data_IF_782834233612
#
_entry.id   IF_782834233612
#
_cell.length_a   1.000
_cell.length_b   1.000
_cell.length_c   1.000
_cell.angle_alpha   90.00
_cell.angle_beta   90.00
_cell.angle_gamma   90.00
#
_symmetry.space_group_name_H-M   'P 1'
#
loop_
_entity.id
_entity.type
_entity.pdbx_description
1 polymer ?
#
# COMPACT_ATOMS: atom_id res chain seq x y z
N UNK A 1 4.24 30.12 -20.05
CA UNK A 1 4.31 28.81 -20.68
C UNK A 1 5.12 27.85 -19.74
N UNK A 2 4.93 27.24 -18.82
CA UNK A 2 5.78 26.92 -17.80
C UNK A 2 6.96 25.33 -18.70
N UNK A 3 8.18 25.55 -18.18
CA UNK A 3 9.21 24.64 -19.32
C UNK A 3 9.12 23.43 -18.10
N UNK A 4 9.34 22.26 -19.43
CA UNK A 4 9.90 21.10 -18.39
C UNK A 4 10.82 20.87 -17.36
N UNK A 5 10.35 20.43 -16.13
CA UNK A 5 11.03 20.27 -15.40
C UNK A 5 12.28 19.01 -15.17
N UNK A 6 13.25 18.78 -15.77
CA UNK A 6 14.13 18.25 -15.71
C UNK A 6 14.89 17.32 -14.46
N UNK A 7 14.23 17.89 -13.10
CA UNK A 7 15.10 17.03 -12.16
C UNK A 7 13.97 16.21 -11.91
N UNK A 8 12.70 16.54 -12.22
CA UNK A 8 11.15 15.67 -11.88
C UNK A 8 11.06 14.66 -12.95
N UNK A 9 11.31 14.92 -13.94
CA UNK A 9 11.18 14.08 -15.46
C UNK A 9 12.41 12.83 -14.81
N UNK A 10 13.73 13.38 -14.24
CA UNK A 10 14.61 12.29 -13.97
C UNK A 10 13.96 11.77 -13.14
N UNK A 11 13.25 11.71 -11.76
CA UNK A 11 12.98 10.91 -10.46
C UNK A 11 11.74 10.23 -11.19
N UNK A 12 11.23 11.19 -11.94
CA UNK A 12 10.16 9.80 -12.73
C UNK A 12 10.51 8.80 -13.56
N UNK A 13 11.79 9.09 -14.13
CA UNK A 13 11.89 7.34 -14.81
C UNK A 13 12.23 6.93 -14.24
N UNK A 14 13.54 7.22 -13.05
CA UNK A 14 14.49 6.08 -12.14
C UNK A 14 13.47 5.65 -11.13
N UNK A 15 11.97 6.22 -11.24
CA UNK A 15 11.13 5.60 -10.12
C UNK A 15 10.45 4.56 -10.86
N UNK A 16 10.28 4.29 -12.15
CA UNK A 16 9.56 3.57 -13.47
C UNK A 16 10.60 2.17 -13.43
N UNK A 17 12.11 2.83 -13.32
CA UNK A 17 13.33 1.59 -13.93
C UNK A 17 13.38 0.97 -12.37
N UNK A 18 13.28 1.63 -11.39
CA UNK A 18 13.60 1.00 -10.10
C UNK A 18 12.39 0.20 -9.56
N UNK A 19 10.99 0.81 -9.94
CA UNK A 19 10.41 -0.43 -9.71
C UNK A 19 9.82 -1.90 -10.80
N UNK A 20 10.68 -1.29 -12.03
CA UNK A 20 10.33 -2.25 -13.36
C UNK A 20 11.96 -3.81 -12.37
N UNK A 21 12.94 -2.98 -11.88
CA UNK A 21 14.28 -3.93 -11.39
C UNK A 21 13.47 -4.33 -10.04
N UNK A 22 12.36 -4.19 -9.75
CA UNK A 22 11.87 -4.64 -8.34
C UNK A 22 10.99 -5.63 -8.64
N UNK A 23 10.25 -5.75 -9.45
CA UNK A 23 9.96 -6.90 -9.89
C UNK A 23 10.13 -7.86 -10.88
N UNK A 24 11.41 -8.18 -11.29
CA UNK A 24 12.15 -8.79 -11.82
C UNK A 24 12.91 -9.79 -11.02
N UNK A 25 13.56 -8.65 -9.95
CA UNK A 25 13.88 -9.50 -8.85
C UNK A 25 12.75 -10.28 -8.07
N UNK A 26 11.58 -9.59 -7.79
CA UNK A 26 10.41 -10.35 -7.61
C UNK A 26 10.25 -11.77 -8.37
N UNK A 27 9.84 -11.99 -9.35
CA UNK A 27 9.97 -13.03 -10.59
C UNK A 27 10.87 -13.77 -10.35
N UNK A 28 12.19 -13.20 -10.46
CA UNK A 28 13.24 -14.13 -10.06
C UNK A 28 13.25 -15.29 -8.28
N UNK A 29 12.97 -14.63 -7.63
CA UNK A 29 12.91 -15.05 -5.81
C UNK A 29 12.25 -15.94 -5.53
N UNK A 30 10.57 -15.77 -6.38
CA UNK A 30 9.39 -16.87 -6.94
C UNK A 30 9.72 -18.59 -6.90
N UNK A 31 10.53 -18.59 -8.44
CA UNK A 31 11.52 -20.20 -8.78
C UNK A 31 12.84 -20.06 -8.09
N UNK A 32 13.17 -18.92 -7.72
CA UNK A 32 14.70 -19.27 -6.84
C UNK A 32 15.98 -19.15 -8.24
N UNK A 33 15.37 -18.17 -8.74
CA UNK A 33 16.24 -18.28 -9.89
C UNK A 33 17.43 -16.97 -9.79
N UNK A 34 18.14 -16.82 -10.32
CA UNK A 34 19.68 -15.65 -10.23
C UNK A 34 20.29 -15.63 -9.31
N UNK A 35 20.34 -14.51 -8.48
CA UNK A 35 20.93 -14.20 -7.21
C UNK A 35 20.15 -15.11 -5.64
N UNK A 36 19.57 -15.45 -6.04
CA UNK A 36 18.71 -16.42 -4.55
C UNK A 36 18.79 -17.87 -4.42
N UNK A 37 19.13 -18.84 -3.60
CA UNK A 37 19.64 -19.86 -3.81
C UNK A 37 18.13 -20.55 -3.36
N UNK A 38 16.94 -20.19 -2.71
CA UNK A 38 16.22 -21.10 -2.47
C UNK A 38 14.66 -20.13 -3.00
N UNK A 39 13.27 -21.28 -3.08
CA UNK A 39 12.60 -20.52 -3.27
C UNK A 39 12.34 -20.27 -2.60
N UNK A 40 11.32 -18.74 -2.83
CA UNK A 40 10.12 -17.76 -1.82
C UNK A 40 9.27 -18.91 -0.75
N UNK A 41 8.49 -19.73 -1.43
CA UNK A 41 8.09 -20.73 -0.89
C UNK A 41 8.38 -22.24 -0.54
N UNK A 42 9.52 -22.32 -0.64
CA UNK A 42 10.64 -23.25 0.30
C UNK A 42 10.75 -22.71 1.70
N UNK A 43 11.32 -21.56 1.49
CA UNK A 43 11.89 -21.12 3.12
C UNK A 43 10.08 -21.01 4.07
N UNK A 44 9.57 -20.29 3.14
CA UNK A 44 7.71 -20.24 3.50
C UNK A 44 7.67 -21.53 4.48
N UNK A 45 8.00 -22.60 3.67
CA UNK A 45 7.61 -24.03 4.20
C UNK A 45 8.36 -24.38 5.61
N UNK A 46 9.63 -23.91 5.65
CA UNK A 46 10.26 -24.30 6.63
C UNK A 46 9.89 -23.30 8.03
N UNK A 47 9.66 -22.00 7.32
CA UNK A 47 9.13 -21.39 8.58
C UNK A 47 7.65 -21.28 8.76
N UNK A 48 6.49 -22.29 8.60
CA UNK A 48 5.26 -22.46 8.64
C UNK A 48 4.96 -22.15 10.36
N UNK A 49 3.81 -21.21 10.52
CA UNK A 49 3.27 -20.82 11.39
C UNK A 49 1.96 -20.82 11.52
N UNK A 50 1.31 -20.48 12.63
CA UNK A 50 -0.22 -20.80 12.75
C UNK A 50 -1.34 -19.87 12.00
N UNK A 51 -0.20 -18.56 11.51
CA UNK A 51 -0.91 -17.69 11.02
C UNK A 51 -0.65 -17.57 8.98
N UNK A 52 0.56 -18.35 8.47
CA UNK A 52 1.17 -18.65 7.42
C UNK A 52 0.15 -19.27 6.62
N UNK A 53 -0.31 -17.65 5.63
CA UNK A 53 -1.27 -18.37 4.67
C UNK A 53 -1.02 -19.79 3.70
N UNK A 54 -2.33 -20.08 3.17
CA UNK A 54 -2.13 -21.22 1.44
C UNK A 54 -1.46 -20.65 0.91
N UNK A 55 -0.29 -21.31 -0.15
CA UNK A 55 0.09 -20.59 -1.38
C UNK A 55 -0.92 -19.34 -2.30
N UNK A 56 -1.49 -19.83 -2.41
CA UNK A 56 -2.75 -19.30 -3.54
C UNK A 56 -3.01 -17.74 -3.21
N UNK A 57 -2.77 -17.28 -1.77
CA UNK A 57 -2.90 -15.90 -1.00
C UNK A 57 -1.69 -15.27 -1.58
N UNK A 58 -0.44 -15.81 -1.94
CA UNK A 58 0.33 -14.88 -2.31
C UNK A 58 0.47 -14.55 -3.98
N UNK A 59 -0.77 -14.88 -4.51
CA UNK A 59 -1.26 -14.13 -5.76
C UNK A 59 -1.41 -12.79 -5.82
N UNK A 60 -1.73 -12.17 -5.00
CA UNK A 60 -1.44 -11.01 -4.38
C UNK A 60 -0.59 -9.77 -4.61
N UNK A 61 0.40 -10.62 -4.85
CA UNK A 61 1.42 -9.97 -5.35
C UNK A 61 1.25 -9.33 -6.61
N UNK A 62 0.85 -10.52 -7.54
CA UNK A 62 0.50 -10.24 -8.90
C UNK A 62 -0.46 -8.94 -8.98
N UNK A 63 -1.59 -9.11 -8.12
CA UNK A 63 -2.70 -8.08 -8.29
C UNK A 63 -2.28 -6.47 -7.93
N UNK A 64 -1.29 -6.60 -6.79
CA UNK A 64 -0.27 -5.44 -6.34
C UNK A 64 0.36 -5.05 -7.52
N UNK A 65 1.40 -5.72 -8.53
CA UNK A 65 2.05 -5.46 -9.03
C UNK A 65 1.68 -5.09 -10.22
N UNK A 66 0.52 -5.65 -11.11
CA UNK A 66 -0.55 -5.02 -11.89
C UNK A 66 -0.97 -3.72 -11.43
N UNK A 67 -1.26 -3.52 -10.56
CA UNK A 67 -2.47 -2.15 -9.99
C UNK A 67 -0.96 -0.74 -10.06
N UNK A 68 0.29 -1.27 -9.43
CA UNK A 68 0.92 -0.46 -9.47
C UNK A 68 1.40 -0.24 -10.83
N UNK A 69 1.89 -0.94 -11.94
CA UNK A 69 2.04 -0.68 -13.33
C UNK A 69 1.03 -0.08 -13.60
N UNK A 70 -0.26 -0.18 -13.63
CA UNK A 70 -1.08 1.12 -14.11
C UNK A 70 -1.07 2.43 -13.36
N UNK A 71 -0.62 2.44 -11.97
CA UNK A 71 -0.27 3.65 -11.29
C UNK A 71 0.87 4.66 -12.37
N UNK A 72 1.98 3.70 -12.38
CA UNK A 72 2.89 4.18 -13.38
C UNK A 72 2.64 4.32 -15.18
N UNK A 73 1.56 3.78 -15.53
CA UNK A 73 1.39 3.99 -16.73
C UNK A 73 0.19 5.74 -16.72
N UNK A 74 -0.42 5.66 -15.82
CA UNK A 74 -1.06 7.13 -15.22
C UNK A 74 0.09 7.87 -15.12
N UNK A 75 0.85 7.95 -14.02
CA UNK A 75 2.10 8.93 -14.11
C UNK A 75 2.57 9.36 -14.84
N UNK A 76 3.14 8.36 -15.82
CA UNK A 76 4.45 9.03 -17.03
C UNK A 76 3.26 8.63 -18.19
N UNK A 77 1.72 8.57 -18.37
CA UNK A 77 0.90 9.67 -19.01
C UNK A 77 1.09 10.69 -18.87
N UNK A 78 0.85 11.68 -17.68
CA UNK A 78 0.93 12.80 -17.44
C UNK A 78 2.27 13.79 -18.05
N UNK A 79 3.26 13.01 -18.24
CA UNK A 79 4.50 13.76 -18.50
C UNK A 79 4.69 14.07 -20.61
N UNK A 80 3.81 13.24 -20.81
CA UNK A 80 2.72 13.33 -23.13
C UNK A 80 1.85 14.53 -22.56
N UNK A 81 1.50 14.90 -21.35
CA UNK A 81 0.05 16.14 -21.07
C UNK A 81 0.23 17.54 -20.57
N UNK A 82 -0.67 17.98 -21.49
CA UNK A 82 -0.28 19.36 -20.91
C UNK A 82 -1.53 20.04 -20.74
N UNK A 83 -1.13 20.62 -19.75
CA UNK A 83 -2.96 21.68 -19.13
C UNK A 83 -2.27 23.33 -19.72
N UNK A 84 -3.38 24.27 -19.59
CA UNK A 84 -3.36 25.64 -19.42
C UNK A 84 -2.11 26.11 -18.73
N UNK A 85 -1.26 25.19 -17.77
CA UNK A 85 0.00 26.25 -17.13
C UNK A 85 1.17 25.52 -17.56
N UNK A 86 1.11 24.68 -18.36
CA UNK A 86 2.28 23.68 -18.77
C UNK A 86 2.00 22.26 -18.73
N UNK A 87 3.32 21.54 -18.87
CA UNK A 87 3.04 19.85 -18.67
C UNK A 87 2.20 19.41 -17.43
N UNK A 88 2.03 18.59 -17.16
CA UNK A 88 0.95 18.12 -16.25
C UNK A 88 1.64 17.81 -15.41
N UNK A 89 2.79 16.88 -15.38
CA UNK A 89 3.36 16.41 -14.28
C UNK A 89 4.51 17.41 -13.64
N UNK A 90 4.52 18.41 -14.07
CA UNK A 90 5.18 19.69 -13.28
C UNK A 90 4.59 21.38 -13.61
N UNK A 91 3.09 21.19 -13.96
CA UNK A 91 2.25 22.06 -13.37
C UNK A 91 0.84 22.23 -13.10
N UNK A 92 0.16 21.95 -12.57
CA UNK A 92 1.28 22.02 -10.93
C UNK A 92 1.95 20.13 -10.89
N UNK A 93 2.36 20.30 -9.66
CA UNK A 93 3.25 19.34 -9.13
C UNK A 93 2.20 18.67 -8.20
N UNK A 94 1.34 17.71 -9.30
CA UNK A 94 -0.07 17.16 -8.22
C UNK A 94 0.83 16.05 -7.39
N UNK A 95 2.21 14.92 -8.19
CA UNK A 95 2.36 14.09 -7.20
C UNK A 95 4.25 15.13 -6.87
N UNK A 96 4.19 15.13 -5.41
CA UNK A 96 5.39 15.49 -5.14
C UNK A 96 6.77 15.00 -4.91
N UNK A 97 8.08 15.86 -4.86
CA UNK A 97 9.37 14.73 -5.21
C UNK A 97 9.43 14.09 -3.89
N UNK A 98 8.94 14.45 -2.63
CA UNK A 98 8.79 13.00 -1.60
C UNK A 98 8.19 11.75 -1.64
N UNK A 99 7.39 11.93 -2.77
CA UNK A 99 6.22 10.66 -3.35
C UNK A 99 7.58 10.14 -4.36
N UNK A 100 8.15 10.09 -4.92
CA UNK A 100 9.33 9.67 -5.72
C UNK A 100 10.45 8.92 -5.04
N UNK A 101 11.29 9.58 -3.92
CA UNK A 101 11.92 9.55 -3.30
C UNK A 101 11.87 8.28 -2.51
N UNK A 102 10.74 8.51 -1.84
CA UNK A 102 10.48 7.58 -1.15
C UNK A 102 9.71 6.51 -1.68
N UNK A 103 9.23 6.29 -2.71
CA UNK A 103 8.79 5.32 -3.75
C UNK A 103 10.20 4.79 -3.85
N UNK A 104 11.52 5.27 -4.09
CA UNK A 104 12.64 4.76 -4.75
C UNK A 104 13.39 3.70 -3.25
N UNK A 105 13.18 4.33 -2.62
CA UNK A 105 13.84 4.04 -1.38
C UNK A 105 13.04 2.47 -1.13
N UNK A 106 11.75 2.86 -1.30
CA UNK A 106 10.93 1.43 -0.71
C UNK A 106 10.92 0.42 -1.96
N UNK A 107 11.64 0.66 -3.22
CA UNK A 107 11.34 -0.45 -4.35
C UNK A 107 13.13 -1.33 -3.49
N UNK A 108 14.45 -0.69 -3.16
CA UNK A 108 15.51 -0.95 -2.93
C UNK A 108 15.04 -1.61 -1.13
N UNK A 109 14.54 -1.04 -0.48
CA UNK A 109 13.84 -1.88 0.83
C UNK A 109 13.37 -3.69 0.33
N UNK A 110 12.20 -3.50 -0.72
CA UNK A 110 11.64 -4.41 -1.39
C UNK A 110 12.95 -5.43 -1.91
N UNK A 111 13.62 -5.35 -2.41
CA UNK A 111 15.00 -6.23 -2.99
C UNK A 111 15.89 -6.90 -1.82
N UNK A 112 15.89 -5.69 -1.35
CA UNK A 112 17.16 -6.48 0.05
C UNK A 112 15.94 -7.23 1.08
N UNK A 113 14.74 -7.08 1.44
CA UNK A 113 14.05 -8.29 1.96
C UNK A 113 13.95 -9.22 1.46
N UNK A 114 14.11 -9.16 -0.12
CA UNK A 114 13.92 -10.43 -0.89
C UNK A 114 15.35 -11.16 -0.72
N UNK A 115 16.58 -10.52 -0.65
CA UNK A 115 17.35 -11.24 -0.56
C UNK A 115 17.89 -11.54 1.02
N UNK A 116 17.61 -11.03 2.14
CA UNK A 116 17.76 -11.52 2.98
C UNK A 116 16.41 -12.26 3.30
N UNK A 117 15.69 -12.34 3.26
CA UNK A 117 14.63 -13.79 3.46
C UNK A 117 15.63 -14.92 2.51
N UNK A 118 15.56 -14.45 1.41
CA UNK A 118 16.43 -15.97 0.57
C UNK A 118 17.49 -16.57 1.65
N UNK A 119 18.43 -15.81 2.59
CA UNK A 119 19.80 -16.35 3.42
C UNK A 119 19.06 -16.58 5.04
N UNK A 120 17.57 -17.24 5.05
CA UNK A 120 17.09 -17.20 6.32
C UNK A 120 17.48 -16.14 6.96
N UNK A 121 17.50 -14.69 7.41
CA UNK A 121 18.26 -13.55 7.73
C UNK A 121 16.72 -13.29 8.46
N UNK A 122 16.28 -14.17 9.42
CA UNK A 122 14.48 -13.53 9.73
C UNK A 122 14.55 -12.11 10.15
N UNK A 123 15.41 -11.76 11.27
CA UNK A 123 15.15 -10.17 12.28
C UNK A 123 15.56 -9.23 10.98
N UNK A 124 16.34 -9.22 10.27
CA UNK A 124 16.53 -8.75 9.06
C UNK A 124 15.87 -8.26 8.01
N UNK A 125 15.01 -9.24 7.65
CA UNK A 125 13.94 -9.40 6.68
C UNK A 125 12.64 -8.88 7.61
N UNK A 126 13.04 -9.36 8.65
CA UNK A 126 11.32 -8.40 9.65
C UNK A 126 11.40 -6.60 9.73
N UNK A 127 12.38 -6.44 9.84
CA UNK A 127 13.11 -5.03 9.92
C UNK A 127 12.76 -4.33 8.50
N UNK A 128 13.41 -4.78 7.36
CA UNK A 128 13.48 -4.68 6.16
C UNK A 128 11.83 -4.24 5.72
N UNK A 129 11.13 -5.52 6.08
CA UNK A 129 9.35 -5.54 5.80
C UNK A 129 8.61 -4.46 6.60
N UNK A 130 8.87 -3.87 7.49
CA UNK A 130 8.46 -2.89 8.69
C UNK A 130 8.76 -1.74 7.76
N UNK A 131 10.00 -1.45 7.30
CA UNK A 131 10.49 -0.38 6.77
C UNK A 131 9.89 0.09 5.25
N UNK A 132 9.40 -0.89 4.80
CA UNK A 132 8.48 -1.24 3.92
C UNK A 132 7.28 -0.52 3.62
N UNK A 133 6.51 -1.37 4.73
CA UNK A 133 5.56 -0.92 5.14
C UNK A 133 5.65 0.73 5.83
N UNK A 134 6.38 1.22 6.24
CA UNK A 134 6.40 2.37 6.75
C UNK A 134 6.53 3.34 5.40
N UNK A 135 7.08 2.85 4.74
CA UNK A 135 7.74 3.84 3.75
C UNK A 135 6.22 3.67 3.00
N UNK A 136 5.37 3.02 3.05
CA UNK A 136 3.99 2.72 1.97
C UNK A 136 3.90 3.67 2.26
N UNK A 137 3.41 3.89 3.83
CA UNK A 137 1.96 5.11 4.81
C UNK A 137 2.83 5.91 4.18
N UNK A 138 4.20 6.57 4.52
CA UNK A 138 4.85 8.25 3.80
C UNK A 138 4.76 8.73 2.57
N UNK A 139 4.09 7.49 1.67
CA UNK A 139 3.75 7.60 -0.07
C UNK A 139 2.34 7.81 -0.06
N UNK A 140 1.33 7.54 1.19
CA UNK A 140 -0.49 7.35 0.56
C UNK A 140 -0.42 9.20 1.41
N UNK A 141 0.34 9.56 2.31
CA UNK A 141 0.60 10.57 3.30
C UNK A 141 0.87 11.70 2.09
N UNK A 142 1.99 11.41 1.33
CA UNK A 142 2.51 12.35 0.36
C UNK A 142 1.08 12.81 -0.77
N UNK A 143 0.36 11.47 -1.24
CA UNK A 143 -0.83 11.57 -1.92
C UNK A 143 -1.67 11.88 -1.21
N UNK A 144 -1.96 11.73 -0.43
CA UNK A 144 -3.26 12.41 0.29
C UNK A 144 -3.06 14.35 0.47
N UNK A 145 -2.02 14.75 0.87
CA UNK A 145 -1.71 15.96 0.63
C UNK A 145 -2.05 16.54 -0.45
N UNK A 146 -1.40 15.92 -1.67
CA UNK A 146 -1.42 16.46 -2.66
C UNK A 146 -3.05 16.84 -3.06
N UNK A 147 -3.90 15.74 -3.02
CA UNK A 147 -5.53 16.30 -3.14
C UNK A 147 -5.91 16.77 -2.26
N UNK A 148 -5.96 17.42 -1.23
CA UNK A 148 -5.89 18.54 -0.07
C UNK A 148 -5.65 19.57 -0.72
N UNK A 149 -4.39 19.74 -1.35
CA UNK A 149 -3.90 20.86 -2.22
C UNK A 149 -4.53 21.69 -3.74
N UNK A 150 -4.52 20.42 -4.17
CA UNK A 150 -5.40 20.20 -5.60
C UNK A 150 -6.60 19.59 -6.19
N UNK A 151 -7.46 19.47 -5.08
CA UNK A 151 -8.25 18.36 -5.41
C UNK A 151 -9.16 19.25 -5.55
N UNK A 152 -9.46 20.40 -5.50
CA UNK A 152 -10.76 21.10 -5.69
C UNK A 152 -10.46 22.10 -7.27
N UNK A 153 -8.69 22.31 -7.39
CA UNK A 153 -8.62 22.26 -9.15
C UNK A 153 -8.78 20.96 -9.66
N UNK A 154 -8.99 20.04 -9.69
CA UNK A 154 -8.81 18.76 -10.21
C UNK A 154 -10.18 18.32 -10.34
N UNK A 155 -10.79 18.47 -9.25
CA UNK A 155 -12.63 18.14 -9.87
C UNK A 155 -13.12 19.53 -10.61
N UNK A 156 -12.61 20.41 -10.95
CA UNK A 156 -13.32 21.78 -11.40
C UNK A 156 -12.93 21.66 -12.91
N UNK A 157 -11.67 21.25 -13.22
CA UNK A 157 -10.80 21.40 -14.74
C UNK A 157 -10.47 19.87 -14.88
N UNK A 158 -10.24 18.97 -13.81
CA UNK A 158 -9.66 17.30 -14.46
C UNK A 158 -9.39 16.68 -13.96
N UNK A 159 -11.18 16.44 -13.88
CA UNK A 159 -12.41 15.13 -13.04
C UNK A 159 -12.07 13.96 -13.58
N UNK A 160 -11.48 13.48 -14.37
CA UNK A 160 -11.08 12.16 -14.91
C UNK A 160 -9.57 12.19 -13.87
N UNK A 161 -8.63 12.95 -13.81
CA UNK A 161 -7.43 12.89 -13.39
C UNK A 161 -7.46 12.67 -11.82
N UNK A 162 -8.58 13.00 -11.05
CA UNK A 162 -8.60 13.44 -9.72
C UNK A 162 -9.19 11.27 -9.23
N UNK A 163 -9.91 11.04 -10.40
CA UNK A 163 -10.25 9.43 -9.96
C UNK A 163 -8.95 8.69 -10.32
N UNK A 164 -8.18 8.87 -11.42
CA UNK A 164 -7.30 8.26 -11.84
C UNK A 164 -6.26 8.32 -10.29
N UNK A 165 -6.28 9.41 -9.53
CA UNK A 165 -4.85 9.19 -8.62
C UNK A 165 -5.86 8.70 -7.50
N UNK A 166 -7.34 8.84 -7.08
CA UNK A 166 -8.08 8.05 -6.13
C UNK A 166 -7.89 6.43 -6.56
N UNK A 167 -8.04 5.99 -7.58
CA UNK A 167 -8.04 4.92 -7.69
C UNK A 167 -7.13 3.97 -8.05
N UNK A 168 -6.52 4.60 -9.32
CA UNK A 168 -5.15 4.24 -9.72
C UNK A 168 -3.79 4.40 -8.24
N UNK A 169 -3.34 5.46 -7.82
CA UNK A 169 -2.38 5.90 -7.21
C UNK A 169 -2.96 5.33 -5.80
N UNK A 170 -3.78 6.13 -5.07
CA UNK A 170 -4.29 5.83 -3.90
C UNK A 170 -4.45 4.41 -3.24
N UNK A 171 -5.84 3.78 -4.09
CA UNK A 171 -5.74 2.56 -3.43
C UNK A 171 -4.80 1.79 -4.47
N UNK A 172 -3.64 1.51 -5.05
CA UNK A 172 -2.54 0.97 -5.57
C UNK A 172 -2.28 0.78 -4.65
N UNK A 173 -1.46 1.92 -4.16
CA UNK A 173 -0.73 1.98 -2.84
C UNK A 173 -1.32 1.37 -1.75
N UNK A 174 -2.07 1.53 -1.36
CA UNK A 174 -2.91 1.35 -0.13
C UNK A 174 -3.29 -0.34 -0.27
N UNK A 175 -3.33 -0.40 -1.06
CA UNK A 175 -3.15 -2.63 -1.51
C UNK A 175 -2.04 -3.02 -1.20
N UNK A 176 -1.05 -2.15 -1.46
CA UNK A 176 0.49 -2.74 -1.61
C UNK A 176 0.52 -2.48 0.19
N UNK A 177 0.52 -1.13 0.79
CA UNK A 177 0.62 -0.95 2.47
C UNK A 177 0.02 -1.89 3.02
N UNK A 178 -1.11 -2.45 2.72
CA UNK A 178 -1.67 -3.10 3.77
C UNK A 178 -1.24 -4.64 3.63
N UNK A 179 -1.38 -5.04 2.74
CA UNK A 179 -0.43 -6.05 2.60
C UNK A 179 0.82 -6.30 3.20
N UNK A 180 2.18 -5.47 3.18
CA UNK A 180 3.12 -5.64 3.68
C UNK A 180 3.18 -5.23 5.05
N UNK A 181 1.93 -4.84 5.52
CA UNK A 181 1.58 -4.59 6.75
C UNK A 181 0.90 -6.30 7.47
N UNK A 182 0.57 -6.45 6.81
CA UNK A 182 0.23 -8.00 6.77
C UNK A 182 1.31 -8.54 7.35
N UNK A 183 2.09 -8.84 5.95
CA UNK A 183 3.33 -9.38 5.73
C UNK A 183 4.76 -9.39 6.50
N UNK A 184 4.61 -8.44 7.15
CA UNK A 184 5.39 -7.77 8.47
C UNK A 184 4.82 -9.14 9.93
N UNK A 185 3.57 -8.61 10.18
CA UNK A 185 2.76 -9.20 11.14
C UNK A 185 3.29 -10.77 11.40
N UNK A 186 3.20 -11.65 9.92
CA UNK A 186 4.05 -12.53 9.00
C UNK A 186 5.37 -13.31 9.50
N UNK A 187 6.21 -12.34 8.91
CA UNK A 187 7.55 -12.33 9.44
C UNK A 187 7.98 -11.97 11.44
N UNK A 188 7.08 -11.51 11.84
CA UNK A 188 7.32 -10.93 12.78
C UNK A 188 6.91 -12.40 13.74
N UNK A 189 5.39 -13.24 13.16
CA UNK A 189 5.63 -14.25 14.07
C UNK A 189 6.58 -15.53 13.84
N UNK A 190 7.24 -15.37 13.10
CA UNK A 190 8.28 -16.47 12.37
C UNK A 190 9.21 -15.91 13.29
N UNK A 191 9.84 -14.63 13.91
CA UNK A 191 10.90 -14.36 14.84
C UNK A 191 10.57 -14.86 16.12
N UNK A 192 9.22 -14.39 16.87
CA UNK A 192 8.90 -14.95 17.65
C UNK A 192 8.83 -16.53 17.87
N UNK A 193 8.69 -17.02 17.01
CA UNK A 193 8.68 -18.41 17.14
C UNK A 193 9.82 -19.60 17.01
N UNK A 194 10.57 -18.88 15.87
CA UNK A 194 11.88 -19.38 15.79
C UNK A 194 13.39 -18.82 16.18
N UNK A 195 13.46 -17.63 16.66
CA UNK A 195 14.45 -16.69 17.15
C UNK A 195 14.07 -16.34 18.90
N UNK A 196 12.93 -16.15 18.99
CA UNK A 196 12.64 -15.94 20.50
C UNK A 196 11.64 -17.04 21.43
N UNK A 197 11.19 -18.36 20.79
CA UNK A 197 11.43 -19.54 21.23
C UNK A 197 9.67 -19.75 21.60
N UNK A 198 8.99 -18.64 21.81
CA UNK A 198 7.85 -18.64 21.95
C UNK A 198 6.90 -19.80 20.98
N UNK A 199 5.70 -20.31 22.00
CA UNK A 199 5.23 -21.74 21.34
C UNK A 199 4.56 -21.06 20.14
N UNK A 200 4.32 -21.55 19.29
CA UNK A 200 3.33 -21.72 17.34
C UNK A 200 2.23 -21.32 18.52
N UNK A 201 1.17 -21.22 19.15
CA UNK A 201 -0.01 -20.92 19.10
C UNK A 201 -0.26 -19.24 19.68
N UNK A 202 0.86 -18.91 20.54
CA UNK A 202 0.91 -17.76 21.31
C UNK A 202 1.73 -16.69 20.26
N UNK A 203 2.66 -16.97 19.58
CA UNK A 203 3.51 -16.20 18.28
C UNK A 203 2.19 -15.94 17.71
N UNK A 204 1.51 -16.43 17.17
CA UNK A 204 0.19 -16.39 16.13
C UNK A 204 -0.82 -15.78 16.74
N UNK A 205 -1.21 -15.80 18.54
CA UNK A 205 -2.56 -15.19 18.85
C UNK A 205 -1.60 -13.39 18.78
N UNK A 206 -0.08 -12.84 19.65
CA UNK A 206 0.47 -11.81 19.66
C UNK A 206 0.27 -11.33 17.92
N UNK A 207 0.25 -11.69 16.85
CA UNK A 207 0.21 -11.00 15.57
C UNK A 207 -1.29 -10.87 14.89
N UNK A 208 -2.24 -11.71 15.11
CA UNK A 208 -3.53 -11.82 15.16
C UNK A 208 -4.02 -10.78 15.96
N UNK A 209 -3.54 -10.20 17.36
CA UNK A 209 -4.21 -8.93 18.19
C UNK A 209 -3.69 -7.51 17.81
N UNK A 210 -2.61 -7.71 17.02
CA UNK A 210 -2.05 -6.55 16.72
C UNK A 210 -2.74 -6.20 15.32
N UNK A 211 -3.14 -7.37 14.63
CA UNK A 211 -4.10 -7.14 13.45
C UNK A 211 -5.52 -6.58 13.89
N UNK A 212 -5.86 -7.02 14.96
CA UNK A 212 -7.09 -6.56 15.53
C UNK A 212 -6.82 -5.47 15.66
N UNK A 213 -6.34 -4.72 16.67
CA UNK A 213 -5.82 -3.37 17.11
C UNK A 213 -5.25 -2.43 15.81
N UNK A 214 -4.47 -3.16 15.33
CA UNK A 214 -4.44 -1.75 13.41
C UNK A 214 -5.79 -1.83 12.91
N UNK A 215 -6.37 -2.93 12.81
CA UNK A 215 -7.83 -2.45 11.99
C UNK A 215 -8.54 -1.95 12.55
N UNK A 216 -8.97 -1.82 14.46
CA UNK A 216 -10.43 -1.19 14.78
C UNK A 216 -9.42 0.24 14.62
N UNK A 217 -8.10 0.23 15.01
CA UNK A 217 -7.23 1.81 14.89
C UNK A 217 -7.43 2.49 13.45
N UNK A 218 -7.43 1.92 12.36
CA UNK A 218 -7.14 2.14 10.83
C UNK A 218 -8.82 2.33 10.48
N UNK A 219 -9.98 1.82 10.95
CA UNK A 219 -11.31 2.22 11.04
C UNK A 219 -11.63 3.34 11.91
N UNK A 220 -10.98 3.70 12.60
CA UNK A 220 -11.49 4.59 13.55
C UNK A 220 -10.62 5.87 12.54
N UNK A 221 -9.23 5.95 12.70
CA UNK A 221 -8.28 7.23 12.08
C UNK A 221 -9.20 7.34 10.66
N UNK A 222 -9.52 6.17 9.52
CA UNK A 222 -10.07 6.83 8.32
C UNK A 222 -11.36 7.44 8.51
N UNK A 223 -12.06 7.05 9.10
CA UNK A 223 -13.53 7.43 8.93
C UNK A 223 -13.55 8.69 10.08
N UNK A 224 -13.07 8.79 11.17
CA UNK A 224 -13.23 9.93 12.25
C UNK A 224 -12.31 11.01 12.00
N UNK A 225 -10.77 10.63 11.92
CA UNK A 225 -9.52 11.70 12.06
C UNK A 225 -9.76 12.17 11.15
N UNK A 226 -9.21 11.03 9.81
CA UNK A 226 -8.52 11.62 8.51
C UNK A 226 -9.47 11.50 7.38
N UNK A 227 -10.54 11.73 7.79
CA UNK A 227 -12.27 11.43 6.78
C UNK A 227 -11.97 11.74 5.28
N UNK A 228 -11.51 13.17 5.33
CA UNK A 228 -11.83 13.71 4.05
C UNK A 228 -10.32 13.81 2.71
N UNK A 229 -9.48 12.65 3.75
CA UNK A 229 -8.03 12.23 3.05
C UNK A 229 -8.22 11.25 2.78
N UNK A 230 -8.66 10.00 3.35
CA UNK A 230 -9.01 8.66 3.04
C UNK A 230 -9.96 8.32 2.49
N UNK A 231 -11.03 9.00 2.57
CA UNK A 231 -12.94 8.85 1.91
C UNK A 231 -12.69 7.57 1.03
N UNK A 232 -11.74 8.02 -0.14
CA UNK A 232 -11.56 7.14 -1.07
C UNK A 232 -10.82 5.96 -1.16
N UNK A 233 -10.48 5.72 -0.15
CA UNK A 233 -9.44 4.74 -0.01
C UNK A 233 -10.38 3.31 0.87
N UNK A 234 -10.49 2.27 -0.31
CA UNK A 234 -11.12 0.98 -0.52
C UNK A 234 -10.84 -0.06 0.01
N UNK A 235 -9.44 -0.16 -0.53
CA UNK A 235 -8.78 -1.54 -0.98
C UNK A 235 -8.05 -2.08 0.42
N UNK A 236 -8.23 -1.08 1.53
CA UNK A 236 -7.50 -2.24 3.07
C UNK A 236 -8.05 -3.37 3.48
N UNK A 237 -9.62 -3.20 3.24
CA UNK A 237 -10.39 -4.36 3.93
C UNK A 237 -10.42 -5.57 2.87
N UNK A 238 -10.53 -4.97 1.69
CA UNK A 238 -10.44 -6.22 0.55
C UNK A 238 -9.43 -7.05 0.77
N UNK A 239 -7.96 -6.91 1.14
CA UNK A 239 -6.81 -7.36 1.39
C UNK A 239 -6.19 -7.60 2.60
N UNK A 240 -6.93 -7.30 3.50
CA UNK A 240 -7.41 -7.89 5.06
C UNK A 240 -8.31 -9.51 4.58
N UNK A 241 -9.40 -9.09 4.08
CA UNK A 241 -10.29 -10.17 3.98
C UNK A 241 -9.53 -11.31 3.63
N UNK A 242 -8.55 -10.97 2.12
CA UNK A 242 -7.89 -11.93 1.46
C UNK A 242 -6.50 -12.87 2.30
N UNK A 243 -6.27 -11.77 2.83
CA UNK A 243 -5.38 -12.43 4.02
C UNK A 243 -5.63 -13.35 5.12
N UNK A 244 -6.39 -12.96 5.80
CA UNK A 244 -7.65 -14.02 6.19
C UNK A 244 -8.57 -14.94 5.66
N UNK A 245 -8.55 -14.97 4.57
CA UNK A 245 -9.04 -15.98 3.96
C UNK A 245 -8.09 -17.47 3.47
N UNK A 246 -7.23 -16.56 3.17
CA UNK A 246 -6.09 -17.29 3.09
C UNK A 246 -5.32 -18.76 4.11
N UNK A 247 -5.32 -17.41 5.52
CA UNK A 247 -5.29 -18.13 6.44
C UNK A 247 -6.24 -19.05 6.89
N UNK A 248 -7.51 -19.13 7.00
CA UNK A 248 -8.91 -19.83 7.17
C UNK A 248 -8.60 -21.01 6.21
N UNK A 249 -8.45 -20.46 5.20
CA UNK A 249 -8.47 -22.41 4.18
C UNK A 249 -6.95 -23.30 4.77
N UNK A 250 -5.62 -22.52 5.40
CA UNK A 250 -4.74 -23.61 5.85
C UNK A 250 -5.18 -23.87 6.90
N UNK A 251 -5.42 -22.91 7.93
CA UNK A 251 -5.56 -23.36 9.16
C UNK A 251 -6.39 -23.31 10.61
N UNK A 252 -7.86 -23.27 9.65
CA UNK A 252 -8.87 -23.77 10.45
C UNK A 252 -9.68 -25.09 9.88
N UNK A 253 -9.64 -25.76 11.09
CA UNK A 253 -10.68 -27.14 10.86
C UNK A 253 -12.06 -26.69 12.07
N UNK A 254 -12.95 -27.15 11.28
CA UNK A 254 -14.20 -27.17 11.72
C UNK A 254 -14.38 -28.15 12.95
N UNK A 255 -14.01 -29.57 12.68
CA UNK A 255 -14.49 -30.35 13.41
C UNK A 255 -13.77 -29.85 14.73
N UNK A 256 -12.51 -29.32 15.23
CA UNK A 256 -11.99 -28.70 16.30
C UNK A 256 -11.12 -27.93 15.88
N UNK A 257 -11.57 -26.60 16.11
CA UNK A 257 -11.08 -24.97 15.98
C UNK A 257 -10.27 -25.04 17.02
N UNK A 258 -9.22 -24.99 16.45
CA UNK A 258 -7.58 -24.19 17.61
C UNK A 258 -7.79 -23.03 18.09
N UNK A 259 -7.87 -22.40 19.18
CA UNK A 259 -7.55 -20.64 19.77
C UNK A 259 -7.62 -19.65 18.38
N UNK A 260 -6.41 -20.05 17.57
CA UNK A 260 -6.09 -19.16 16.45
C UNK A 260 -7.03 -19.41 15.07
N UNK A 261 -7.42 -20.33 15.08
CA UNK A 261 -8.81 -20.59 13.94
C UNK A 261 -9.62 -19.85 14.34
N UNK A 262 -10.09 -19.86 15.56
CA UNK A 262 -11.54 -19.00 15.60
C UNK A 262 -11.20 -17.65 15.94
N UNK A 263 -10.10 -17.41 16.28
CA UNK A 263 -9.66 -15.90 16.09
C UNK A 263 -9.55 -15.66 14.88
N UNK A 264 -8.86 -16.16 14.04
CA UNK A 264 -8.72 -15.78 12.49
C UNK A 264 -10.41 -15.65 11.99
N UNK A 265 -11.13 -16.50 12.14
CA UNK A 265 -12.84 -16.49 11.99
C UNK A 265 -13.46 -15.33 12.15
N UNK A 266 -12.89 -14.88 13.56
CA UNK A 266 -13.79 -13.69 14.13
C UNK A 266 -13.11 -12.36 13.24
N UNK A 267 -11.78 -12.45 13.03
CA UNK A 267 -10.82 -11.23 12.63
C UNK A 267 -11.84 -11.48 11.08
N UNK A 268 -11.97 -12.48 10.21
CA UNK A 268 -12.35 -12.27 9.13
C UNK A 268 -14.17 -11.55 9.15
N UNK A 269 -14.87 -12.25 10.04
CA UNK A 269 -15.70 -11.58 10.11
C UNK A 269 -15.95 -9.88 10.40
N UNK A 270 -15.43 -9.66 11.53
CA UNK A 270 -14.98 -8.29 11.48
C UNK A 270 -14.21 -7.88 10.37
N UNK A 271 -13.52 -8.19 9.76
CA UNK A 271 -13.22 -7.25 7.97
C UNK A 271 -14.34 -6.66 7.28
N UNK A 272 -14.85 -8.10 6.93
CA UNK A 272 -15.91 -7.86 6.59
C UNK A 272 -16.95 -6.78 6.94
N UNK A 273 -17.12 -7.17 7.85
CA UNK A 273 -18.53 -5.86 8.53
C UNK A 273 -17.58 -4.58 8.78
N UNK A 274 -16.14 -4.41 8.85
CA UNK A 274 -15.70 -3.21 8.47
C UNK A 274 -15.63 -2.69 7.11
N UNK A 275 -15.61 -3.53 6.48
CA UNK A 275 -15.84 -3.54 4.72
C UNK A 275 -16.95 -2.97 4.22
N UNK A 276 -18.01 -3.46 4.67
CA UNK A 276 -19.23 -3.22 4.66
C UNK A 276 -19.56 -1.67 4.88
N UNK A 277 -19.68 -1.55 6.38
CA UNK A 277 -19.88 0.05 7.04
C UNK A 277 -18.99 0.90 6.12
N UNK A 278 -17.60 0.61 5.86
CA UNK A 278 -16.90 1.55 5.36
C UNK A 278 -17.54 1.92 3.86
N UNK A 279 -18.17 1.01 2.95
CA UNK A 279 -18.85 1.24 1.73
C UNK A 279 -20.06 2.23 2.26
N UNK A 280 -20.84 2.17 3.14
CA UNK A 280 -22.05 2.28 2.97
C UNK A 280 -21.78 4.12 3.35
N UNK A 281 -20.62 4.08 4.54
CA UNK A 281 -20.47 5.64 4.69
C UNK A 281 -19.65 5.91 3.61
N UNK A 282 -19.50 5.42 3.29
CA UNK A 282 -18.32 6.29 1.45
C UNK A 282 -19.73 6.92 0.81
N UNK A 283 -20.24 5.90 0.75
CA UNK A 283 -21.44 6.18 -0.51
C UNK A 283 -22.69 7.66 0.60
N UNK A 284 -22.69 7.20 1.57
CA UNK A 284 -23.47 8.28 2.14
C UNK A 284 -22.85 9.81 2.11
N UNK A 285 -21.81 9.53 2.90
CA UNK A 285 -20.78 10.71 2.40
C UNK A 285 -20.36 11.47 0.98
N UNK A 286 -20.53 10.22 -0.28
CA UNK A 286 -20.17 11.30 -1.13
C UNK A 286 -21.73 11.91 -1.87
N UNK A 287 -22.69 11.37 -1.31
CA UNK A 287 -24.34 11.79 -1.61
C UNK A 287 -24.26 13.16 -1.17
N UNK A 288 -24.19 12.90 0.37
CA UNK A 288 -24.64 14.24 1.64
C UNK A 288 -23.54 15.40 1.78
N UNK A 289 -22.60 14.73 1.28
CA UNK A 289 -21.47 15.94 2.09
C UNK A 289 -20.07 15.77 0.83
N UNK A 290 -20.23 15.78 -0.12
CA UNK A 290 -19.47 15.66 -1.56
C UNK A 290 -18.04 16.88 -1.16
N UNK A 291 -17.27 15.85 -1.37
CA UNK A 291 -15.55 16.85 -1.08
C UNK A 291 -15.97 18.29 -2.17
N UNK A 292 -15.55 18.75 -1.94
CA UNK A 292 -14.85 20.51 -2.43
C UNK A 292 -16.18 21.05 -3.65
N UNK A 293 -17.01 21.35 -2.64
CA UNK A 293 -18.44 21.73 -3.06
C UNK A 293 -18.36 23.42 -3.45
N UNK A 294 -17.52 24.12 -3.06
CA UNK A 294 -17.31 25.97 -3.36
C UNK A 294 -16.23 25.72 -3.67
N UNK A 295 -16.48 25.61 -4.93
CA UNK A 295 -14.98 25.36 -5.99
C UNK A 295 -15.16 26.68 -7.21
N UNK A 296 -15.77 28.15 -6.62
CA UNK A 296 -16.03 29.16 -7.38
C UNK A 296 -14.90 30.33 -6.73
N UNK A 297 -13.78 30.12 -5.53
CA UNK A 297 -12.49 30.59 -5.59
C UNK A 297 -11.34 29.83 -5.68
N UNK A 298 -11.63 28.54 -6.77
CA UNK A 298 -10.33 28.09 -6.85
C UNK A 298 -9.13 28.88 -7.27
N UNK A 299 -8.21 29.06 -6.23
CA UNK A 299 -6.67 29.56 -6.35
C UNK A 299 -6.37 28.93 -7.22
N UNK A 300 -5.32 29.81 -7.69
CA UNK A 300 -4.01 29.18 -8.74
C UNK A 300 -3.41 27.92 -8.35
N UNK A 301 -3.30 26.96 -9.00
CA UNK A 301 -2.69 25.90 -8.62
C UNK A 301 -0.91 26.61 -8.48
N UNK A 302 -0.81 27.32 -9.49
CA UNK A 302 0.64 28.11 -9.30
C UNK A 302 1.15 29.03 -7.92
N UNK A 303 0.42 29.55 -7.76
CA UNK A 303 -0.01 30.21 -6.10
C UNK A 303 0.07 29.22 -5.45
N UNK A 304 -0.41 27.84 -5.80
CA UNK A 304 -0.74 27.06 -4.28
C UNK A 304 0.93 26.31 -3.95
N UNK A 305 1.65 26.06 -5.31
CA UNK A 305 2.85 25.26 -5.38
C UNK A 305 3.92 26.59 -4.96
N UNK A 306 4.11 27.58 -5.61
CA UNK A 306 5.07 28.39 -4.79
C UNK A 306 4.82 28.89 -3.31
N UNK A 307 3.96 28.60 -2.75
CA UNK A 307 3.99 28.40 -0.92
C UNK A 307 4.41 27.07 -0.21
N UNK A 308 4.89 26.22 -1.23
CA UNK A 308 4.96 24.87 -0.50
C UNK A 308 6.54 24.40 -0.78
N UNK A 309 6.93 24.02 0.68
CA UNK A 309 8.47 23.41 0.79
C UNK A 309 8.80 22.74 -0.59
N UNK A 310 9.94 22.49 -0.97
CA UNK A 310 10.40 21.66 -2.28
C UNK A 310 10.00 20.27 -2.21
N UNK A 311 10.24 19.17 -0.60
CA UNK A 311 9.72 18.18 -0.62
C UNK A 311 8.07 17.85 -0.81
N UNK A 312 7.40 18.89 -0.64
CA UNK A 312 5.37 18.86 -1.04
C UNK A 312 5.34 19.60 -2.40
N UNK A 313 6.29 19.92 -3.08
CA UNK A 313 6.49 20.86 -4.11
C UNK A 313 6.72 19.63 -5.32
#
# INVERSE_FOLDING_TARGET
MGDHSAPRLALIVLSVVMFIICIIFNALAGPGKGPFQNTTSAISNNYNTEITPSGWTFSIWGVIYTWLSLMFVYIVSTTCRRTTYGPMYCSPAVLPYGFFITWIANMLLNIGWLLLWDREEMIAALIFLALIAFTNYVVIIFTCHALKQYGAWLKKYHKVDLWCIRILVQNGIATYTTWTTIATLINFTVVLRYDAGMTQSDAATVSLSILLGEAISWFILENFVFEKHLRYILTVYPVVIVALSGNMTKNFNSADPSRNGIYIAVLLGLACTLFAIKVLLVIWRHIKHPLYMNTDEVMSPMEIAEKQKKVFA
#
